data_IF_028066014526
#
_entry.id   IF_028066014526
#
_cell.length_a   1.000
_cell.length_b   1.000
_cell.length_c   1.000
_cell.angle_alpha   90.00
_cell.angle_beta   90.00
_cell.angle_gamma   90.00
#
_symmetry.space_group_name_H-M   'P 1'
#
loop_
_entity.id
_entity.type
_entity.pdbx_description
1 polymer ?
#
# COMPACT_ATOMS: atom_id res chain seq x y z
N UNK A 1 -25.30 7.30 -12.09
CA UNK A 1 -25.45 5.65 -12.40
C UNK A 1 -26.25 5.57 -10.67
N UNK A 2 -27.34 5.19 -10.32
CA UNK A 2 -28.07 4.57 -8.57
C UNK A 2 -26.90 3.86 -8.07
N UNK A 3 -26.31 2.90 -8.57
CA UNK A 3 -25.30 1.99 -8.26
C UNK A 3 -23.72 2.84 -7.54
N UNK A 4 -23.60 3.75 -7.82
CA UNK A 4 -22.26 4.83 -7.58
C UNK A 4 -22.71 5.16 -6.50
N UNK A 5 -23.60 5.62 -5.98
CA UNK A 5 -24.19 6.78 -4.98
C UNK A 5 -23.97 5.53 -3.38
N UNK A 6 -24.08 4.14 -4.07
CA UNK A 6 -24.22 3.18 -2.89
C UNK A 6 -22.82 3.19 -1.76
N UNK A 7 -22.07 3.24 -2.50
CA UNK A 7 -20.42 2.87 -2.27
C UNK A 7 -19.61 4.21 -1.74
N UNK A 8 -20.38 5.59 -2.55
CA UNK A 8 -19.73 6.53 -1.85
C UNK A 8 -19.76 7.04 -0.30
N UNK A 9 -20.75 6.13 0.32
CA UNK A 9 -20.82 6.43 1.90
C UNK A 9 -19.96 5.56 2.80
N UNK A 10 -19.37 4.51 2.43
CA UNK A 10 -18.96 3.40 3.19
C UNK A 10 -17.84 3.53 3.42
N UNK A 11 -17.67 3.34 4.70
CA UNK A 11 -15.92 3.85 5.17
C UNK A 11 -15.07 2.52 4.34
N UNK A 12 -13.82 3.27 4.41
CA UNK A 12 -12.78 2.53 3.49
C UNK A 12 -11.71 2.49 4.12
N UNK A 13 -10.81 1.28 4.33
CA UNK A 13 -9.59 0.85 4.60
C UNK A 13 -8.98 0.40 3.28
N UNK A 14 -7.72 1.35 3.34
CA UNK A 14 -6.76 0.28 2.21
C UNK A 14 -5.22 0.05 3.27
N UNK A 15 -5.25 -0.94 3.63
CA UNK A 15 -4.05 -1.44 3.80
C UNK A 15 -2.83 -1.59 2.61
N UNK A 16 -1.70 -1.39 3.03
CA UNK A 16 -0.44 -0.76 2.15
C UNK A 16 1.05 -1.66 2.80
N UNK A 17 1.71 -1.95 1.96
CA UNK A 17 2.75 -2.49 2.83
C UNK A 17 3.71 -2.26 1.72
N UNK A 18 5.09 -3.08 1.80
CA UNK A 18 6.31 -2.48 1.13
C UNK A 18 5.77 -3.19 -0.18
N UNK A 19 5.36 -4.46 -0.15
CA UNK A 19 4.86 -5.26 -1.24
C UNK A 19 3.94 -4.69 -2.41
N UNK A 20 3.46 -3.63 -1.85
CA UNK A 20 2.46 -2.49 -2.63
C UNK A 20 3.04 -2.10 -3.37
N UNK A 21 2.80 -1.88 -4.68
CA UNK A 21 4.00 -1.13 -6.06
C UNK A 21 3.23 -0.59 -7.10
N UNK A 22 3.48 0.38 -7.82
CA UNK A 22 3.42 1.07 -8.96
C UNK A 22 1.60 0.83 -9.23
N UNK A 23 0.80 0.53 -9.93
CA UNK A 23 -0.67 0.50 -9.32
C UNK A 23 -1.34 0.24 -8.53
N UNK A 24 -1.04 -0.14 -7.42
CA UNK A 24 -1.34 0.01 -6.04
C UNK A 24 -1.24 0.96 -5.67
N UNK A 25 -0.14 1.74 -5.60
CA UNK A 25 0.53 2.77 -5.56
C UNK A 25 -0.45 3.97 -5.74
N UNK A 26 -0.29 3.72 -6.95
CA UNK A 26 -1.62 4.98 -7.96
C UNK A 26 -2.44 5.34 -6.72
N UNK A 27 -3.79 3.71 -7.25
CA UNK A 27 -5.01 3.67 -6.11
C UNK A 27 -4.89 4.21 -4.36
N UNK A 28 -4.11 3.52 -3.85
CA UNK A 28 -3.86 4.24 -2.72
C UNK A 28 -3.46 5.69 -2.31
N UNK A 29 -2.67 6.14 -3.08
CA UNK A 29 -2.32 8.00 -2.90
C UNK A 29 -3.18 8.51 -3.39
N UNK A 30 -4.35 7.93 -4.67
CA UNK A 30 -5.30 8.54 -5.02
C UNK A 30 -6.86 8.22 -4.21
N UNK A 31 -6.79 7.47 -3.37
CA UNK A 31 -7.66 7.38 -2.20
C UNK A 31 -7.36 8.35 -1.17
N UNK A 32 -5.89 7.92 -0.47
CA UNK A 32 -5.32 9.20 0.52
C UNK A 32 -5.78 10.14 -0.17
N UNK A 33 -5.51 11.09 -1.37
CA UNK A 33 -5.60 12.73 -1.55
C UNK A 33 -6.69 13.03 -1.15
N UNK A 34 -7.78 11.93 -1.98
CA UNK A 34 -9.07 12.66 -1.97
C UNK A 34 -9.47 12.36 -0.58
N UNK A 35 -9.17 11.72 0.32
CA UNK A 35 -9.94 11.60 1.71
C UNK A 35 -11.14 10.76 1.68
N UNK A 36 -11.17 9.62 0.66
CA UNK A 36 -11.60 8.67 0.18
C UNK A 36 -11.63 7.34 0.99
N UNK A 37 -10.25 7.28 1.96
CA UNK A 37 -9.97 5.95 2.65
C UNK A 37 -8.81 6.85 3.60
N UNK A 38 -9.18 5.96 4.97
CA UNK A 38 -7.88 5.35 5.36
C UNK A 38 -6.54 4.79 4.92
N UNK A 39 -5.38 4.94 4.97
CA UNK A 39 -4.55 3.95 4.27
C UNK A 39 -3.62 3.84 5.39
N UNK A 40 -3.99 2.03 5.90
CA UNK A 40 -3.21 1.72 6.81
C UNK A 40 -2.15 0.80 6.58
N UNK A 41 -1.31 0.98 7.78
CA UNK A 41 0.24 -0.74 7.33
C UNK A 41 1.47 0.47 7.12
N UNK A 42 2.21 0.13 6.69
CA UNK A 42 3.74 0.24 6.27
C UNK A 42 3.77 0.95 5.06
N UNK A 43 4.84 1.39 4.99
CA UNK A 43 5.02 2.45 3.19
C UNK A 43 5.02 1.46 2.20
N UNK A 44 4.79 1.84 1.30
CA UNK A 44 4.83 0.87 -0.12
C UNK A 44 5.93 1.41 -1.02
N UNK A 45 6.60 0.05 -1.77
CA UNK A 45 7.70 0.33 -2.51
C UNK A 45 8.45 1.04 -3.09
N UNK A 46 7.28 2.18 -3.77
CA UNK A 46 7.88 3.59 -4.73
C UNK A 46 8.43 3.16 -6.07
N UNK A 47 7.04 2.33 -6.51
CA UNK A 47 7.63 2.46 -7.94
C UNK A 47 6.13 3.17 -9.38
N UNK A 48 6.77 4.57 -9.10
CA UNK A 48 6.37 5.28 -9.49
C UNK A 48 6.47 5.68 -10.98
N UNK A 49 7.62 4.79 -11.61
CA UNK A 49 8.04 5.12 -13.09
C UNK A 49 6.92 4.54 -14.24
N UNK A 50 6.75 4.75 -15.59
CA UNK A 50 6.21 4.34 -16.50
C UNK A 50 7.18 4.09 -17.79
N UNK A 51 7.19 2.81 -17.66
CA UNK A 51 8.73 2.17 -18.88
C UNK A 51 7.48 1.75 -20.14
N UNK A 52 7.99 2.34 -21.70
CA UNK A 52 7.81 1.86 -22.65
C UNK A 52 8.76 0.84 -23.02
N UNK A 53 8.31 -0.21 -23.77
CA UNK A 53 8.90 -0.98 -24.38
C UNK A 53 9.04 -0.91 -26.08
N UNK A 54 10.77 -0.96 -26.65
CA UNK A 54 10.56 -0.10 -28.11
C UNK A 54 11.22 -1.34 -28.52
N UNK A 55 10.76 -1.91 -29.97
CA UNK A 55 11.25 -2.84 -30.65
C UNK A 55 12.22 -2.30 -31.63
N UNK A 56 13.75 -3.28 -31.69
CA UNK A 56 14.36 -2.22 -32.14
C UNK A 56 14.24 -3.36 -33.87
N UNK A 57 14.08 -4.74 -33.42
CA UNK A 57 13.70 -5.74 -34.46
C UNK A 57 13.22 -7.26 -33.70
N UNK A 58 13.25 -8.30 -35.29
CA UNK A 58 12.46 -9.21 -34.18
C UNK A 58 13.01 -10.33 -33.23
N UNK A 59 13.78 -9.95 -32.79
CA UNK A 59 14.45 -10.15 -31.96
C UNK A 59 14.80 -9.34 -30.70
N UNK A 60 15.07 -8.50 -30.54
CA UNK A 60 15.41 -7.19 -29.64
C UNK A 60 14.10 -5.91 -29.26
N UNK A 61 14.68 -5.31 -28.05
CA UNK A 61 13.64 -4.12 -27.74
C UNK A 61 14.26 -3.53 -26.68
N UNK A 62 14.42 -2.34 -26.29
CA UNK A 62 14.88 -1.03 -25.61
C UNK A 62 13.92 -1.02 -24.59
N UNK A 63 13.61 -1.21 -23.37
CA UNK A 63 12.69 -0.59 -22.24
C UNK A 63 13.25 0.32 -21.68
N UNK A 64 12.39 1.45 -21.87
CA UNK A 64 12.99 3.17 -21.58
C UNK A 64 11.95 3.59 -20.64
N UNK A 65 12.37 4.11 -19.60
CA UNK A 65 11.57 4.83 -18.55
C UNK A 65 10.89 6.21 -19.42
N UNK A 66 9.77 6.45 -19.51
CA UNK A 66 8.72 7.56 -20.50
C UNK A 66 8.72 8.95 -19.24
N UNK A 67 7.88 8.32 -18.35
CA UNK A 67 7.13 9.31 -17.32
C UNK A 67 7.02 8.89 -16.29
N UNK A 68 6.79 9.46 -15.40
CA UNK A 68 6.45 9.17 -13.24
C UNK A 68 5.43 9.53 -13.46
N UNK A 69 4.42 8.81 -12.53
CA UNK A 69 3.22 9.13 -11.98
C UNK A 69 3.06 10.40 -10.77
N UNK A 70 2.27 10.89 -10.48
CA UNK A 70 2.13 11.38 -9.41
C UNK A 70 0.57 11.43 -8.66
N UNK A 71 0.65 11.23 -7.31
CA UNK A 71 -0.94 11.91 -7.00
C UNK A 71 -1.51 12.78 -7.03
N UNK A 72 -3.35 12.59 -7.11
CA UNK A 72 -3.61 13.92 -6.93
C UNK A 72 -3.79 15.34 -6.92
N UNK A 73 -2.74 14.94 -5.47
CA UNK A 73 -1.89 15.78 -4.89
C UNK A 73 -0.55 16.62 -5.42
N UNK A 74 0.00 16.00 -6.98
CA UNK A 74 0.95 16.28 -6.94
C UNK A 74 2.46 15.60 -6.43
N UNK A 75 2.37 14.68 -4.92
CA UNK A 75 3.22 14.09 -4.71
C UNK A 75 3.85 12.77 -6.01
N UNK A 76 4.95 12.89 -5.95
CA UNK A 76 5.87 12.00 -6.58
C UNK A 76 5.88 10.76 -6.03
N UNK A 77 5.42 9.27 -6.68
CA UNK A 77 5.71 7.74 -6.16
C UNK A 77 6.87 7.65 -5.73
N UNK A 78 7.45 7.66 -7.27
CA UNK A 78 8.74 7.18 -7.22
C UNK A 78 10.03 7.22 -6.30
N UNK A 79 10.51 6.04 -5.56
CA UNK A 79 11.55 5.78 -4.78
C UNK A 79 11.31 7.11 -3.42
N UNK A 80 9.57 7.30 -3.27
CA UNK A 80 8.98 7.55 -2.18
C UNK A 80 8.01 7.05 -1.83
N UNK A 81 7.61 6.17 -2.41
CA UNK A 81 6.08 5.31 -2.09
C UNK A 81 5.43 5.87 -1.39
N UNK A 82 3.87 5.63 -1.11
CA UNK A 82 2.65 6.10 -0.28
C UNK A 82 3.13 5.63 1.10
N UNK A 83 2.90 6.72 1.91
CA UNK A 83 3.20 6.43 3.60
C UNK A 83 1.84 6.18 4.40
N UNK A 84 1.23 5.39 4.81
CA UNK A 84 0.01 5.08 5.08
C UNK A 84 -0.58 6.54 6.04
N UNK A 85 -1.47 6.83 6.55
CA UNK A 85 -2.27 7.24 7.42
C UNK A 85 -1.95 7.49 8.95
N UNK A 86 -1.89 5.69 9.36
CA UNK A 86 -1.37 5.22 10.34
C UNK A 86 -0.73 3.87 10.13
N UNK A 87 0.40 4.12 10.67
CA UNK A 87 1.29 2.93 10.76
C UNK A 87 1.17 2.02 11.65
N UNK A 88 1.28 1.00 11.21
CA UNK A 88 0.92 -0.44 12.06
C UNK A 88 2.21 -1.90 11.32
N UNK A 89 3.17 -1.16 12.55
CA UNK A 89 3.97 -2.56 12.13
C UNK A 89 4.25 -3.70 12.02
N UNK A 90 4.68 -4.85 11.44
CA UNK A 90 4.69 -6.25 11.90
C UNK A 90 5.54 -6.84 12.81
N UNK A 91 3.78 -7.47 13.73
CA UNK A 91 4.43 -8.36 14.71
C UNK A 91 4.98 -9.27 14.15
N UNK A 92 5.93 -9.74 14.47
CA UNK A 92 7.10 -11.03 14.26
C UNK A 92 6.25 -11.44 15.64
N UNK A 93 5.62 -12.42 15.69
CA UNK A 93 5.44 -13.35 16.83
C UNK A 93 5.87 -14.49 16.31
N UNK A 94 7.22 -14.48 17.20
CA UNK A 94 8.00 -15.36 17.24
C UNK A 94 7.60 -16.68 17.90
N UNK A 95 7.40 -17.76 17.09
CA UNK A 95 7.40 -18.65 17.13
C UNK A 95 8.59 -19.49 17.96
N UNK A 96 8.76 -19.73 19.15
CA UNK A 96 10.22 -20.51 19.47
C UNK A 96 11.24 -21.61 18.92
N UNK A 97 10.57 -22.05 18.03
CA UNK A 97 11.09 -23.14 17.33
C UNK A 97 11.67 -22.79 15.81
N UNK A 98 11.73 -21.64 14.87
CA UNK A 98 12.09 -21.73 13.88
C UNK A 98 13.41 -20.54 14.09
N UNK A 99 14.48 -21.04 13.04
CA UNK A 99 15.33 -19.90 13.20
C UNK A 99 14.81 -18.98 12.07
N UNK A 100 14.90 -17.64 12.57
CA UNK A 100 14.06 -16.14 11.41
C UNK A 100 15.33 -16.33 10.11
N UNK A 101 14.32 -16.82 9.18
CA UNK A 101 14.97 -16.40 7.84
C UNK A 101 14.78 -14.88 7.83
N UNK A 102 15.47 -14.06 7.88
CA UNK A 102 15.58 -12.36 7.64
C UNK A 102 15.02 -12.45 6.15
N UNK A 103 13.65 -12.06 5.52
CA UNK A 103 13.23 -12.12 4.26
C UNK A 103 14.43 -11.20 3.58
N UNK A 104 15.22 -10.88 2.44
CA UNK A 104 15.72 -10.06 2.24
C UNK A 104 14.71 -9.09 1.01
N UNK A 105 14.17 -7.99 1.59
CA UNK A 105 13.58 -7.22 1.12
C UNK A 105 13.92 -5.90 0.69
N UNK A 106 13.91 -5.64 -0.71
CA UNK A 106 14.05 -4.24 -1.31
C UNK A 106 13.36 -3.66 -1.63
N UNK A 107 13.61 -2.32 -1.64
CA UNK A 107 12.83 -1.13 -2.08
C UNK A 107 13.55 -0.87 -3.42
N UNK A 108 12.31 0.22 -4.24
CA UNK A 108 13.04 0.55 -5.87
C UNK A 108 13.95 1.76 -4.84
N UNK A 109 14.39 2.24 -4.26
CA UNK A 109 15.46 3.00 -3.87
C UNK A 109 16.79 2.26 -3.79
N UNK A 110 16.74 1.00 -2.70
CA UNK A 110 18.13 -0.02 -3.16
C UNK A 110 18.85 -0.06 -4.77
N UNK A 111 17.43 -0.88 -5.37
CA UNK A 111 17.99 -1.35 -6.88
C UNK A 111 19.16 -0.57 -7.86
N UNK A 112 19.54 -1.11 -8.07
CA UNK A 112 20.77 -0.55 -9.24
C UNK A 112 19.64 0.06 -9.94
N UNK A 113 19.98 1.73 -10.10
CA UNK A 113 19.41 1.97 -11.47
C UNK A 113 18.76 2.61 -11.37
N UNK A 114 17.94 2.57 -10.10
CA UNK A 114 16.25 3.33 -9.72
C UNK A 114 16.21 4.85 -10.32
N UNK A 115 15.16 5.38 -10.41
CA UNK A 115 15.15 6.82 -10.52
C UNK A 115 14.79 7.31 -9.22
N UNK A 116 15.77 8.33 -9.21
CA UNK A 116 16.10 8.94 -7.96
C UNK A 116 14.75 10.25 -7.68
N UNK A 117 13.97 10.03 -6.33
CA UNK A 117 13.42 11.10 -5.82
C UNK A 117 13.93 12.52 -5.68
N UNK A 118 13.15 13.37 -5.84
CA UNK A 118 13.71 14.54 -5.16
C UNK A 118 13.26 14.90 -3.88
N UNK A 119 12.74 13.78 -2.70
CA UNK A 119 12.32 13.69 -1.92
C UNK A 119 12.52 12.32 -1.54
N UNK A 120 13.61 11.48 -0.17
CA UNK A 120 13.63 10.50 -0.08
C UNK A 120 13.12 10.09 1.37
N UNK A 121 12.75 9.11 1.85
CA UNK A 121 13.04 7.53 1.98
C UNK A 121 11.83 6.30 2.43
N UNK A 122 12.70 5.17 2.52
CA UNK A 122 11.86 3.81 2.25
C UNK A 122 11.58 2.98 3.32
N UNK A 123 10.91 1.93 3.24
CA UNK A 123 10.62 0.40 3.58
C UNK A 123 9.89 -0.23 4.32
N UNK A 124 9.45 -2.16 3.26
CA UNK A 124 9.90 -3.09 3.11
C UNK A 124 8.53 -3.68 2.81
N UNK A 125 8.33 -4.97 2.84
CA UNK A 125 7.01 -5.87 2.06
C UNK A 125 6.60 -7.15 2.93
N UNK A 126 5.81 -7.91 2.16
CA UNK A 126 4.74 -8.80 2.93
C UNK A 126 4.11 -10.00 2.07
N UNK A 127 3.73 -10.85 2.74
CA UNK A 127 2.83 -12.24 2.26
C UNK A 127 1.83 -12.98 2.86
N UNK A 128 0.97 -13.26 2.07
CA UNK A 128 -0.73 -13.67 2.74
C UNK A 128 -0.95 -15.24 2.93
N UNK A 129 -1.77 -15.33 3.83
CA UNK A 129 -2.28 -16.56 3.99
C UNK A 129 -3.54 -16.92 4.33
N UNK A 130 -4.42 -17.86 4.05
CA UNK A 130 -5.61 -18.41 3.69
C UNK A 130 -6.62 -18.55 4.69
N UNK A 131 -7.82 -17.87 4.59
CA UNK A 131 -9.01 -18.16 5.71
C UNK A 131 -8.84 -18.32 7.08
N UNK A 132 -9.05 -17.64 7.85
CA UNK A 132 -8.76 -17.19 9.39
C UNK A 132 -10.04 -16.80 10.11
N UNK A 133 -10.36 -17.45 11.42
CA UNK A 133 -11.18 -17.47 12.82
C UNK A 133 -10.77 -16.11 13.39
N UNK A 134 -10.95 -15.48 13.53
CA UNK A 134 -11.07 -14.34 14.32
C UNK A 134 -10.19 -13.84 15.84
N UNK A 135 -9.60 -14.97 16.33
CA UNK A 135 -8.81 -15.59 16.92
C UNK A 135 -7.27 -15.40 16.12
N UNK A 136 -7.35 -16.22 14.93
CA UNK A 136 -6.66 -16.77 13.93
C UNK A 136 -5.90 -15.44 13.85
N UNK A 137 -6.62 -14.70 13.31
CA UNK A 137 -6.25 -12.97 12.77
C UNK A 137 -5.45 -12.39 13.41
N UNK A 138 -5.84 -12.00 14.90
CA UNK A 138 -4.82 -11.84 15.32
C UNK A 138 -3.23 -12.26 15.94
N UNK A 139 -3.36 -13.39 15.64
CA UNK A 139 -2.25 -14.58 15.48
C UNK A 139 -1.13 -14.35 13.99
N UNK A 140 -2.27 -14.59 13.00
CA UNK A 140 -1.42 -14.39 12.05
C UNK A 140 -1.31 -13.33 11.13
N UNK A 141 -2.82 -12.28 10.86
CA UNK A 141 -2.57 -11.56 10.06
C UNK A 141 -3.21 -9.88 11.35
N UNK A 142 -1.91 -9.16 12.15
CA UNK A 142 -2.45 -8.31 13.38
C UNK A 142 -3.37 -6.72 12.81
N UNK A 143 -2.33 -6.69 11.27
CA UNK A 143 -2.38 -5.47 10.47
C UNK A 143 -4.36 -5.98 10.23
N UNK A 144 -5.04 -7.09 9.40
CA UNK A 144 -6.23 -7.22 9.17
C UNK A 144 -7.24 -6.94 9.98
N UNK A 145 -6.37 -7.28 11.35
CA UNK A 145 -7.66 -7.65 12.33
C UNK A 145 -7.06 -6.14 13.08
N UNK A 146 -6.19 -5.20 13.06
CA UNK A 146 -6.59 -3.50 13.76
C UNK A 146 -7.45 -2.74 12.44
N UNK A 147 -7.33 -3.23 11.07
CA UNK A 147 -8.11 -2.65 10.13
C UNK A 147 -9.81 -3.00 10.42
N UNK A 148 -9.72 -4.02 10.34
CA UNK A 148 -11.07 -3.95 10.48
C UNK A 148 -11.60 -3.70 11.84
N UNK A 149 -11.08 -3.71 13.39
CA UNK A 149 -11.19 -2.81 14.11
C UNK A 149 -11.61 -1.28 14.02
N UNK A 150 -10.76 -0.54 13.58
CA UNK A 150 -10.87 0.79 12.78
C UNK A 150 -12.11 0.98 12.18
N UNK A 151 -12.34 -0.10 10.86
CA UNK A 151 -13.36 0.13 10.38
C UNK A 151 -15.15 -0.22 10.94
N UNK A 152 -14.65 -0.80 11.89
CA UNK A 152 -16.43 -1.17 13.37
C UNK A 152 -16.03 0.56 13.47
N UNK A 153 -14.77 0.74 14.02
CA UNK A 153 -15.26 2.23 14.77
C UNK A 153 -15.58 3.17 13.91
N UNK A 154 -15.25 2.89 12.50
CA UNK A 154 -15.89 4.61 11.40
C UNK A 154 -17.51 4.32 11.09
N UNK A 155 -17.63 2.55 11.33
CA UNK A 155 -18.98 2.55 11.35
C UNK A 155 -19.92 2.68 12.27
N UNK A 156 -19.95 3.11 13.23
CA UNK A 156 -20.18 3.15 14.88
C UNK A 156 -20.71 4.73 14.77
N UNK A 157 -19.24 5.43 14.51
CA UNK A 157 -19.18 6.93 14.24
C UNK A 157 -20.10 7.64 13.19
N UNK A 158 -20.47 6.87 12.18
CA UNK A 158 -20.80 7.61 11.00
C UNK A 158 -22.76 7.34 11.14
N UNK A 159 -23.52 5.89 12.17
CA UNK A 159 -24.48 5.65 12.56
C UNK A 159 -24.74 6.36 13.76
N UNK A 160 -23.65 7.65 14.51
CA UNK A 160 -24.42 8.11 15.55
C UNK A 160 -24.56 9.54 15.02
N UNK A 161 -25.57 10.01 14.98
CA UNK A 161 -25.75 11.53 14.05
C UNK A 161 -25.71 12.21 15.65
N UNK A 162 -24.21 12.96 15.51
CA UNK A 162 -23.96 14.36 16.44
C UNK A 162 -25.29 14.73 17.40
N UNK A 163 -25.96 14.71 18.27
CA UNK A 163 -26.67 15.86 18.28
C UNK A 163 -26.35 17.03 19.14
N UNK A 164 -26.07 18.48 18.26
CA UNK A 164 -25.44 19.61 18.70
C UNK A 164 -26.69 19.97 19.58
#
# INVERSE_FOLDING_TARGET
SPRRAQFEKLPLIVLINQGSASGAEIVAGALQDNKRAVILGTKSFGKGSVQTVIPIDDASAIKLTTALYYTPAGRSIQAAGISPDITLDELKVNTLDEDPIDPIYLHESELKGHLKNGNTTPKTIFEMPTTIGMNDLVKNDYQLFEAFNLLKGMVVLQETPMKI
#
